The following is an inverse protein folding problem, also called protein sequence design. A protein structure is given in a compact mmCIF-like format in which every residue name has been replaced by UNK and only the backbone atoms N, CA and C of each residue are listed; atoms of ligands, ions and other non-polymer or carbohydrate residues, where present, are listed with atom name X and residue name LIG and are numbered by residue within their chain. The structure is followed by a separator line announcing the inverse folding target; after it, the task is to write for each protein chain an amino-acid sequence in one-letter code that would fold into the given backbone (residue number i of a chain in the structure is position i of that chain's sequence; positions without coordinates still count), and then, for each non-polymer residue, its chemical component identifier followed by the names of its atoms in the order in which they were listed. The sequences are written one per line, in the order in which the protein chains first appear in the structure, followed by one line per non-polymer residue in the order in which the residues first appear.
data_IF_290250582656
#
_entry.id   IF_290250582656
#
_cell.length_a   1.000
_cell.length_b   1.000
_cell.length_c   1.000
_cell.angle_alpha   90.00
_cell.angle_beta   90.00
_cell.angle_gamma   90.00
#
_symmetry.space_group_name_H-M   'P 1'
#
loop_
_entity.id
_entity.type
_entity.pdbx_description
1 polymer ?
#
# COMPACT_ATOMS: atom_id res chain seq x y z
N UNK A 1 -29.75 26.57 16.21
CA UNK A 1 -31.19 26.63 15.92
C UNK A 1 -31.40 25.17 14.66
N UNK A 2 -32.20 24.70 14.90
CA UNK A 2 -32.96 23.64 13.59
C UNK A 2 -33.25 24.19 12.56
N UNK A 3 -32.66 23.58 11.41
CA UNK A 3 -34.36 23.58 10.34
C UNK A 3 -33.73 22.14 9.71
N UNK A 4 -35.01 21.23 9.79
CA UNK A 4 -34.78 20.29 9.03
C UNK A 4 -36.13 20.65 8.19
N UNK A 5 -36.14 20.00 6.86
CA UNK A 5 -37.12 19.50 5.60
C UNK A 5 -36.98 20.20 4.74
N UNK A 6 -37.31 19.39 3.41
CA UNK A 6 -38.14 18.01 3.06
C UNK A 6 -37.98 17.31 1.68
N UNK A 7 -37.47 16.38 1.57
CA UNK A 7 -38.17 15.52 0.08
C UNK A 7 -38.81 14.07 0.51
N UNK A 8 -39.87 14.01 -0.36
CA UNK A 8 -41.42 13.35 0.02
C UNK A 8 -41.01 11.88 -0.43
N UNK A 9 -41.82 10.92 0.63
CA UNK A 9 -41.74 9.57 0.64
C UNK A 9 -42.81 9.32 -0.48
N UNK A 10 -42.51 8.12 -1.20
CA UNK A 10 -43.69 7.19 -1.81
C UNK A 10 -43.92 5.37 -1.29
N UNK A 11 -44.63 5.53 -0.36
CA UNK A 11 -44.51 4.04 -0.37
C UNK A 11 -45.24 2.58 -0.63
N UNK A 12 -45.30 1.86 -0.72
CA UNK A 12 -46.38 0.87 -1.84
C UNK A 12 -46.23 -0.23 -0.28
N UNK A 13 -46.96 -0.77 0.32
CA UNK A 13 -46.90 -2.26 1.17
C UNK A 13 -47.23 -3.33 0.59
N UNK A 14 -46.80 -4.60 1.04
CA UNK A 14 -46.92 -5.61 0.81
C UNK A 14 -46.66 -6.37 2.11
N UNK A 15 -47.39 -7.08 3.00
CA UNK A 15 -47.65 -7.82 3.84
C UNK A 15 -47.36 -9.34 3.80
N UNK A 16 -46.53 -9.71 4.53
CA UNK A 16 -46.54 -11.38 5.60
C UNK A 16 -46.54 -12.86 4.40
N UNK A 17 -45.54 -13.81 4.91
CA UNK A 17 -46.00 -15.01 5.37
C UNK A 17 -44.80 -15.09 6.27
N UNK A 18 -45.42 -16.01 7.42
CA UNK A 18 -43.67 -16.43 7.99
C UNK A 18 -43.23 -17.71 8.57
N UNK A 19 -42.16 -18.39 8.73
CA UNK A 19 -41.95 -19.43 9.82
C UNK A 19 -41.62 -20.92 8.73
N UNK A 20 -41.16 -21.64 9.58
CA UNK A 20 -39.81 -21.45 10.55
C UNK A 20 -38.56 -22.08 10.25
N UNK A 21 -37.80 -21.81 10.95
CA UNK A 21 -36.33 -22.70 11.75
C UNK A 21 -36.13 -24.24 10.63
N UNK A 22 -34.63 -24.38 10.58
CA UNK A 22 -34.32 -26.03 10.28
C UNK A 22 -32.81 -25.46 10.35
N UNK A 23 -32.39 -26.57 11.74
CA UNK A 23 -31.21 -26.58 12.28
C UNK A 23 -30.36 -28.10 11.43
N UNK A 24 -29.21 -27.77 12.04
CA UNK A 24 -28.39 -29.08 11.17
C UNK A 24 -27.85 -29.45 9.60
N UNK A 25 -26.78 -29.12 9.41
CA UNK A 25 -25.89 -30.38 9.98
C UNK A 25 -24.34 -29.92 9.37
N UNK A 26 -23.40 -30.10 10.40
CA UNK A 26 -21.91 -30.25 10.29
C UNK A 26 -21.73 -31.50 9.06
N UNK A 27 -20.27 -31.65 8.40
CA UNK A 27 -20.10 -32.53 7.58
C UNK A 27 -18.68 -32.69 7.53
N UNK A 28 -18.27 -33.83 7.66
CA UNK A 28 -16.46 -34.20 8.27
C UNK A 28 -16.02 -33.96 6.46
N UNK A 29 -14.46 -33.90 7.55
CA UNK A 29 -13.45 -33.66 6.72
C UNK A 29 -12.99 -35.83 6.18
N UNK A 30 -12.72 -35.31 4.87
CA UNK A 30 -11.07 -36.27 4.40
C UNK A 30 -10.44 -35.64 2.98
N UNK A 31 -9.59 -36.42 2.39
CA UNK A 31 -7.80 -36.32 3.49
C UNK A 31 -7.19 -35.39 2.15
N UNK A 32 -5.84 -35.73 2.62
CA UNK A 32 -4.85 -35.34 1.91
C UNK A 32 -4.32 -36.83 0.56
N UNK A 33 -4.10 -36.37 -0.03
CA UNK A 33 -3.73 -37.17 -1.33
C UNK A 33 -1.71 -37.35 -1.50
N UNK A 34 -0.92 -37.92 -0.74
CA UNK A 34 0.59 -37.76 -1.40
C UNK A 34 0.76 -38.02 -2.59
N UNK A 35 1.20 -37.30 -3.17
CA UNK A 35 2.24 -37.60 -4.43
C UNK A 35 3.78 -37.58 -3.75
N UNK A 36 4.20 -38.88 -3.82
CA UNK A 36 5.73 -39.29 -3.58
C UNK A 36 6.25 -38.81 -5.49
N UNK A 37 7.34 -38.08 -5.52
CA UNK A 37 8.24 -38.20 -6.70
C UNK A 37 9.78 -38.75 -5.70
N UNK A 38 10.42 -39.78 -6.70
CA UNK A 38 11.82 -40.38 -6.02
C UNK A 38 12.50 -39.36 -6.60
N UNK A 39 13.61 -39.19 -5.89
CA UNK A 39 15.05 -38.32 -6.46
C UNK A 39 15.66 -39.03 -8.01
N UNK A 40 16.56 -37.92 -8.14
CA UNK A 40 17.58 -38.14 -8.91
C UNK A 40 18.63 -37.34 -8.69
N UNK A 41 19.98 -37.61 -7.84
CA UNK A 41 20.86 -36.87 -7.88
C UNK A 41 21.81 -36.96 -8.94
N UNK A 42 22.62 -35.27 -9.27
CA UNK A 42 23.71 -35.11 -10.11
C UNK A 42 24.83 -34.21 -9.09
N UNK A 43 25.74 -34.31 -9.05
CA UNK A 43 26.83 -33.82 -8.42
C UNK A 43 27.35 -33.27 -9.54
N UNK A 44 27.96 -31.78 -8.75
CA UNK A 44 29.46 -31.06 -9.24
C UNK A 44 29.76 -29.97 -8.21
N UNK A 45 30.90 -30.27 -7.53
CA UNK A 45 31.62 -28.82 -6.78
C UNK A 45 32.05 -28.65 -7.91
N UNK A 46 32.69 -27.13 -7.47
CA UNK A 46 34.17 -26.91 -7.37
C UNK A 46 33.70 -25.90 -6.38
N UNK A 47 34.89 -26.15 -5.20
CA UNK A 47 35.21 -25.51 -4.56
C UNK A 47 35.64 -23.98 -4.93
N UNK A 48 35.68 -22.93 -3.83
CA UNK A 48 36.51 -21.76 -3.93
C UNK A 48 36.94 -21.28 -2.63
N UNK A 49 37.87 -21.78 -2.11
CA UNK A 49 38.50 -20.83 -0.39
C UNK A 49 39.00 -19.43 -0.43
N UNK A 50 38.77 -18.77 0.67
CA UNK A 50 39.66 -17.73 0.74
C UNK A 50 39.07 -17.30 2.06
N UNK A 51 39.73 -17.43 3.57
CA UNK A 51 40.50 -16.35 3.92
C UNK A 51 40.46 -16.04 5.16
N UNK A 52 39.46 -16.06 6.00
CA UNK A 52 39.98 -15.34 7.75
C UNK A 52 41.10 -14.52 7.29
N UNK A 53 41.00 -13.42 7.80
CA UNK A 53 42.55 -12.71 7.88
C UNK A 53 41.92 -11.80 8.49
N UNK A 54 42.05 -11.47 10.31
CA UNK A 54 42.20 -10.63 11.46
C UNK A 54 43.28 -9.60 11.12
N UNK A 55 42.74 -8.71 11.28
CA UNK A 55 44.02 -7.66 11.48
C UNK A 55 43.54 -6.59 12.49
N UNK A 56 44.16 -6.22 13.39
CA UNK A 56 44.16 -5.12 14.67
C UNK A 56 44.67 -4.25 14.03
N UNK A 57 44.20 -3.26 13.85
CA UNK A 57 45.08 -1.40 13.82
C UNK A 57 44.15 -0.67 14.64
N UNK A 58 44.43 0.27 15.45
CA UNK A 58 44.20 0.92 16.53
C UNK A 58 43.28 2.39 16.03
N UNK A 59 42.50 2.85 16.85
CA UNK A 59 41.66 4.46 16.89
C UNK A 59 42.66 5.53 16.08
N UNK A 60 41.66 5.87 15.54
CA UNK A 60 42.10 7.85 15.64
C UNK A 60 40.24 7.90 15.32
N UNK A 61 40.19 8.81 16.74
CA UNK A 61 38.89 9.08 16.85
C UNK A 61 39.06 11.02 16.29
N UNK A 62 38.68 11.66 15.76
CA UNK A 62 38.44 13.07 15.64
C UNK A 62 36.79 13.46 14.17
N UNK A 63 35.80 13.47 14.69
CA UNK A 63 34.90 14.17 13.99
C UNK A 63 34.13 13.72 13.03
N UNK A 64 33.48 12.52 13.25
CA UNK A 64 32.42 11.95 12.12
C UNK A 64 30.99 11.89 13.07
N UNK A 65 30.55 12.22 13.01
CA UNK A 65 29.72 13.39 14.04
C UNK A 65 27.92 12.37 14.20
N UNK A 66 27.56 12.47 15.23
CA UNK A 66 26.49 12.13 16.19
C UNK A 66 25.41 11.79 15.33
N UNK A 67 25.31 12.71 14.22
CA UNK A 67 24.07 12.62 13.64
C UNK A 67 23.97 11.96 12.79
N UNK A 68 25.10 11.08 11.85
CA UNK A 68 25.62 10.32 10.43
C UNK A 68 25.07 8.97 11.21
N UNK A 69 25.11 9.24 12.81
CA UNK A 69 25.46 7.62 13.52
C UNK A 69 23.44 7.00 13.69
N UNK A 70 22.99 8.31 14.19
CA UNK A 70 21.44 8.72 14.40
C UNK A 70 20.93 8.16 12.62
N UNK A 71 21.15 9.03 11.53
CA UNK A 71 20.72 8.70 10.37
C UNK A 71 20.83 7.45 10.07
N UNK A 72 21.69 6.67 10.28
CA UNK A 72 21.75 5.38 9.92
C UNK A 72 20.86 4.59 10.74
N UNK A 73 20.87 4.66 12.21
CA UNK A 73 19.80 3.78 13.10
C UNK A 73 18.52 3.97 12.60
N UNK A 74 17.93 5.16 12.40
CA UNK A 74 16.78 5.46 11.58
C UNK A 74 16.11 4.74 10.34
N UNK A 75 17.52 4.86 9.44
CA UNK A 75 17.53 4.20 7.87
C UNK A 75 17.03 2.40 8.32
N UNK A 76 17.84 1.97 9.37
CA UNK A 76 17.71 0.30 9.56
C UNK A 76 16.31 0.68 9.98
N UNK A 77 15.88 1.00 11.22
CA UNK A 77 14.78 0.97 12.12
C UNK A 77 13.69 0.94 10.82
N UNK A 78 14.00 2.10 10.25
CA UNK A 78 12.68 2.44 8.98
C UNK A 78 12.72 1.71 7.59
N UNK A 79 14.00 0.55 7.27
CA UNK A 79 14.27 -0.38 6.66
C UNK A 79 13.51 -2.08 7.23
N UNK A 80 13.52 -2.02 8.23
CA UNK A 80 13.00 -3.29 9.55
C UNK A 80 11.42 -2.90 9.16
N UNK A 81 11.15 -1.90 9.35
CA UNK A 81 9.53 -1.60 9.38
C UNK A 81 8.89 -2.02 8.05
N UNK A 82 9.49 -1.40 6.92
CA UNK A 82 9.77 -1.32 5.57
C UNK A 82 9.27 -2.70 5.39
N UNK A 83 10.49 -3.78 5.55
CA UNK A 83 10.18 -5.10 5.00
C UNK A 83 9.41 -5.68 5.46
N UNK A 84 8.71 -5.84 7.49
CA UNK A 84 7.41 -5.94 7.90
C UNK A 84 6.44 -5.92 6.98
N UNK A 85 6.38 -4.77 6.82
CA UNK A 85 4.96 -4.27 6.00
C UNK A 85 4.75 -4.65 4.50
N UNK A 86 6.00 -4.80 3.88
CA UNK A 86 5.77 -5.02 2.72
C UNK A 86 6.12 -6.87 2.02
N UNK A 87 6.52 -7.09 2.91
CA UNK A 87 7.04 -8.85 2.76
C UNK A 87 7.98 -9.16 1.36
N UNK A 88 9.11 -8.15 1.69
CA UNK A 88 10.26 -7.96 0.48
C UNK A 88 11.42 -6.84 1.17
N UNK A 89 12.40 -7.75 1.01
CA UNK A 89 13.40 -7.10 1.90
C UNK A 89 14.48 -6.14 0.89
N UNK A 90 13.56 -4.69 1.10
CA UNK A 90 14.61 -3.54 0.43
C UNK A 90 14.96 -2.88 1.74
N UNK A 91 16.16 -1.90 1.28
CA UNK A 91 16.41 -1.65 2.02
C UNK A 91 16.37 0.45 1.61
N UNK A 92 15.94 1.32 2.50
CA UNK A 92 16.56 2.89 2.32
C UNK A 92 17.57 2.84 3.48
N UNK A 93 18.40 3.88 2.71
CA UNK A 93 19.74 4.50 3.42
C UNK A 93 19.41 5.61 2.97
N UNK A 94 19.10 6.57 4.03
CA UNK A 94 19.09 8.02 3.85
C UNK A 94 19.94 9.06 3.92
N UNK A 95 20.62 8.62 4.83
CA UNK A 95 22.54 9.34 4.64
C UNK A 95 23.11 9.25 3.83
N UNK A 96 22.93 8.05 2.40
CA UNK A 96 23.51 8.00 1.55
C UNK A 96 22.47 9.07 0.27
N UNK A 97 21.70 9.77 0.44
CA UNK A 97 21.25 10.92 -0.31
C UNK A 97 19.85 10.98 -1.03
N UNK A 98 19.22 11.82 -2.30
CA UNK A 98 18.38 11.34 -2.81
C UNK A 98 18.91 10.45 -3.80
N UNK A 99 17.75 9.46 -4.25
CA UNK A 99 18.23 8.42 -5.40
C UNK A 99 16.78 8.46 -5.79
N UNK A 100 17.26 7.70 -7.21
CA UNK A 100 16.22 7.81 -7.91
C UNK A 100 16.34 6.99 -9.63
N UNK A 101 15.67 6.28 -10.26
CA UNK A 101 15.63 5.69 -11.82
C UNK A 101 14.31 6.16 -12.58
N UNK A 102 14.67 6.83 -13.56
CA UNK A 102 14.03 7.20 -14.51
C UNK A 102 13.65 5.94 -14.96
N UNK A 103 11.98 5.80 -15.29
CA UNK A 103 11.03 4.31 -15.50
C UNK A 103 10.99 4.76 -17.13
N UNK A 104 10.49 6.65 -17.67
CA UNK A 104 10.72 6.36 -18.85
C UNK A 104 11.15 7.53 -18.62
N UNK A 105 11.42 7.91 -20.75
CA UNK A 105 12.15 9.28 -20.27
C UNK A 105 11.65 10.76 -19.46
N UNK A 106 10.48 10.71 -19.59
CA UNK A 106 9.46 11.49 -19.24
C UNK A 106 8.76 11.07 -17.52
N UNK A 107 9.63 10.27 -16.67
CA UNK A 107 9.07 9.73 -15.44
C UNK A 107 9.69 8.90 -14.92
N UNK A 108 10.45 9.53 -13.52
CA UNK A 108 11.55 9.01 -12.44
C UNK A 108 10.60 9.04 -11.20
N UNK A 109 10.90 7.84 -10.73
CA UNK A 109 10.31 7.56 -9.24
C UNK A 109 11.26 7.35 -8.30
N UNK A 110 11.63 8.27 -7.12
CA UNK A 110 12.55 8.24 -6.71
C UNK A 110 12.33 8.47 -4.65
N UNK A 111 13.41 8.41 -4.04
CA UNK A 111 13.34 8.66 -2.78
C UNK A 111 13.39 10.19 -2.56
N UNK A 112 13.01 10.60 -1.13
CA UNK A 112 12.41 12.34 -1.03
C UNK A 112 13.78 13.12 -1.21
N UNK A 113 13.38 14.04 -1.51
CA UNK A 113 14.43 15.47 -1.27
C UNK A 113 14.56 15.39 0.26
N UNK A 114 16.03 15.69 0.49
CA UNK A 114 16.36 16.28 1.90
C UNK A 114 16.77 17.73 1.89
N UNK A 115 17.16 18.31 0.76
CA UNK A 115 17.50 19.77 1.06
C UNK A 115 16.79 20.58 -0.07
N UNK A 116 16.80 21.69 0.28
CA UNK A 116 16.89 22.81 -1.19
C UNK A 116 17.65 22.37 -2.52
N UNK A 117 18.83 22.12 -2.15
CA UNK A 117 19.71 21.84 -3.69
C UNK A 117 19.15 20.59 -4.28
N UNK A 118 18.72 19.47 -3.43
CA UNK A 118 18.20 18.39 -4.43
C UNK A 118 17.16 18.85 -5.30
N UNK A 119 16.37 20.15 -5.35
CA UNK A 119 15.41 20.51 -6.41
C UNK A 119 16.54 21.05 -7.71
N UNK A 120 17.35 21.75 -7.39
CA UNK A 120 18.62 21.85 -8.40
C UNK A 120 19.17 20.42 -9.31
N UNK A 121 19.91 19.31 -8.68
CA UNK A 121 19.81 17.87 -8.65
C UNK A 121 18.72 17.50 -10.27
N UNK A 122 17.32 17.94 -9.54
CA UNK A 122 16.22 17.41 -10.16
C UNK A 122 16.21 18.41 -11.33
N UNK A 123 16.24 19.38 -11.34
CA UNK A 123 16.45 20.51 -12.66
C UNK A 123 17.07 20.07 -13.90
N UNK A 124 18.39 20.18 -13.62
CA UNK A 124 19.58 19.64 -14.19
C UNK A 124 19.15 18.48 -14.86
N UNK A 125 18.22 17.55 -14.13
CA UNK A 125 17.67 16.29 -15.40
C UNK A 125 16.14 16.66 -15.58
N UNK A 126 16.38 17.57 -16.02
CA UNK A 126 14.90 18.26 -16.93
C UNK A 126 13.37 18.24 -15.82
N UNK A 127 13.70 17.82 -14.43
CA UNK A 127 12.74 17.63 -14.05
C UNK A 127 11.60 19.11 -13.79
N UNK A 128 10.28 18.90 -14.21
CA UNK A 128 9.55 20.19 -14.12
C UNK A 128 8.45 19.84 -13.21
N UNK A 129 8.49 18.74 -12.50
CA UNK A 129 7.20 17.79 -11.66
C UNK A 129 7.80 17.81 -10.47
N UNK A 130 7.70 18.01 -9.28
CA UNK A 130 8.26 17.74 -7.95
C UNK A 130 6.80 17.02 -7.38
N UNK A 131 6.38 15.42 -7.42
CA UNK A 131 5.16 15.33 -6.77
C UNK A 131 5.59 13.81 -5.46
N UNK A 132 5.47 14.72 -4.59
CA UNK A 132 5.73 14.36 -2.90
C UNK A 132 4.22 13.85 -2.27
N UNK A 133 4.49 12.53 -1.93
CA UNK A 133 3.23 11.67 -1.32
C UNK A 133 3.80 11.27 -0.09
N UNK A 134 4.48 12.08 0.67
CA UNK A 134 4.73 12.37 1.85
C UNK A 134 3.74 12.65 2.87
N UNK A 135 3.47 12.00 3.70
CA UNK A 135 2.69 13.21 5.00
C UNK A 135 3.95 13.83 5.89
N UNK A 136 3.30 14.86 6.84
CA UNK A 136 4.38 15.60 8.13
C UNK A 136 5.25 14.59 8.47
N UNK A 137 4.69 13.28 9.48
CA UNK A 137 5.21 12.52 10.38
C UNK A 137 6.41 11.72 9.61
N UNK A 138 6.60 11.25 7.99
CA UNK A 138 7.35 11.02 7.23
C UNK A 138 8.24 11.73 7.60
N UNK A 139 8.00 13.10 7.20
CA UNK A 139 9.45 14.35 6.78
C UNK A 139 10.05 14.48 8.39
N UNK A 140 9.15 14.71 9.32
CA UNK A 140 9.52 14.79 10.90
C UNK A 140 10.66 13.66 11.41
N UNK A 141 10.12 12.37 10.46
CA UNK A 141 11.12 11.56 11.13
C UNK A 141 12.62 11.51 11.05
N UNK A 142 12.88 11.96 9.60
CA UNK A 142 14.11 12.01 8.87
C UNK A 142 14.20 13.94 8.96
N UNK A 143 13.80 14.59 9.90
CA UNK A 143 14.16 15.99 9.32
C UNK A 143 13.95 16.66 8.49
N UNK A 144 13.42 16.60 7.46
CA UNK A 144 13.26 17.14 6.19
C UNK A 144 11.97 18.83 6.32
N UNK A 145 12.74 19.42 6.21
CA UNK A 145 12.23 20.71 6.11
C UNK A 145 11.38 20.44 5.06
N UNK A 146 10.40 20.58 4.63
CA UNK A 146 9.44 20.19 3.39
C UNK A 146 9.04 21.83 2.95
N UNK A 147 9.13 22.79 3.52
CA UNK A 147 8.61 23.78 3.51
C UNK A 147 9.80 25.06 2.64
N UNK A 148 11.25 24.58 3.26
CA UNK A 148 12.68 25.16 2.98
C UNK A 148 12.56 24.28 1.44
N UNK A 149 12.28 23.45 0.89
CA UNK A 149 12.29 22.80 -0.45
C UNK A 149 10.87 23.11 -1.24
N UNK A 150 9.91 23.70 -0.29
CA UNK A 150 8.78 23.86 -1.46
C UNK A 150 8.98 25.60 -1.73
N UNK A 151 9.28 26.69 -0.83
CA UNK A 151 10.18 28.27 -1.08
C UNK A 151 10.91 27.65 -1.95
N UNK A 152 12.03 26.98 -2.09
CA UNK A 152 13.19 27.23 -2.95
C UNK A 152 12.60 26.69 -4.25
N UNK A 153 12.04 25.74 -4.68
CA UNK A 153 10.81 25.08 -5.57
C UNK A 153 10.43 26.47 -6.14
N UNK A 154 9.65 26.90 -5.83
CA UNK A 154 8.87 28.07 -5.86
C UNK A 154 9.25 29.58 -6.45
N UNK A 155 10.95 29.58 -6.20
CA UNK A 155 11.60 30.86 -6.43
C UNK A 155 12.36 30.30 -7.55
N UNK A 156 12.17 29.20 -8.46
CA UNK A 156 12.35 28.40 -9.63
C UNK A 156 11.15 28.55 -10.46
N UNK A 157 11.55 29.12 -12.20
CA UNK A 157 10.52 29.72 -12.54
C UNK A 157 9.71 28.41 -13.16
N UNK A 158 10.87 26.94 -13.50
CA UNK A 158 10.71 25.96 -14.50
C UNK A 158 10.57 24.82 -13.51
N UNK A 159 10.02 24.40 -12.16
CA UNK A 159 9.84 23.51 -11.59
C UNK A 159 8.42 23.53 -10.76
N UNK A 160 7.76 22.72 -10.80
CA UNK A 160 6.84 22.96 -9.47
C UNK A 160 6.76 21.86 -8.57
N UNK A 161 6.54 22.17 -7.04
CA UNK A 161 6.55 21.45 -6.21
C UNK A 161 4.97 21.22 -5.86
N UNK A 162 4.75 19.74 -5.67
CA UNK A 162 3.23 19.39 -5.67
C UNK A 162 3.34 18.02 -4.29
N UNK A 163 1.80 18.62 -3.43
CA UNK A 163 1.94 17.69 -2.36
C UNK A 163 1.04 16.82 -2.54
N UNK A 164 0.37 15.18 -2.65
CA UNK A 164 -0.46 14.35 -2.79
C UNK A 164 -0.20 13.38 -1.89
N UNK A 165 -0.91 13.91 -0.46
CA UNK A 165 -0.53 12.60 0.69
C UNK A 165 -1.30 11.26 0.62
N UNK A 166 -0.25 10.09 0.84
CA UNK A 166 -0.24 9.06 0.79
C UNK A 166 -0.07 8.29 2.46
N UNK A 167 -0.79 8.22 3.78
CA UNK A 167 0.10 7.22 4.48
C UNK A 167 1.00 5.92 3.97
N UNK A 168 2.27 6.18 5.02
CA UNK A 168 3.14 4.90 4.58
C UNK A 168 2.95 3.88 5.66
N UNK A 169 3.47 2.55 4.92
CA UNK A 169 2.86 1.18 5.33
C UNK A 169 1.08 0.50 5.37
N UNK A 170 0.34 1.64 4.74
CA UNK A 170 -0.92 1.34 4.33
C UNK A 170 -1.29 1.17 3.39
N UNK A 171 -1.55 -0.58 2.65
CA UNK A 171 -2.24 -0.32 1.51
C UNK A 171 -3.83 -0.13 1.20
N UNK A 172 -4.44 0.11 2.05
CA UNK A 172 -5.61 0.61 2.20
C UNK A 172 -5.86 2.60 2.06
N UNK A 173 -5.31 2.71 2.45
CA UNK A 173 -5.04 4.60 2.46
C UNK A 173 -4.15 4.08 0.91
N UNK A 174 -3.32 3.89 0.54
CA UNK A 174 -3.03 3.53 -0.78
C UNK A 174 -3.99 3.53 -1.96
N UNK A 175 -5.26 2.58 -1.88
CA UNK A 175 -6.24 1.96 -2.86
C UNK A 175 -7.04 3.27 -2.32
N UNK A 176 -7.06 4.26 -1.43
CA UNK A 176 -8.20 5.02 -1.27
C UNK A 176 -7.66 6.51 -1.87
N UNK A 177 -6.91 6.65 -1.87
CA UNK A 177 -6.09 8.01 -2.28
C UNK A 177 -6.02 7.61 -3.70
N UNK A 178 -5.16 6.71 -4.39
CA UNK A 178 -4.99 6.47 -5.76
C UNK A 178 -5.78 7.35 -6.72
N UNK A 179 -6.79 7.15 -6.63
CA UNK A 179 -7.80 8.01 -7.98
C UNK A 179 -7.22 9.19 -7.79
N UNK A 180 -7.62 9.83 -6.75
CA UNK A 180 -7.03 11.83 -6.33
C UNK A 180 -6.08 11.99 -6.73
N UNK A 181 -4.88 10.88 -6.37
CA UNK A 181 -3.64 11.41 -6.34
C UNK A 181 -3.12 11.25 -7.69
N UNK A 182 -3.82 9.83 -8.43
CA UNK A 182 -3.11 10.17 -10.18
C UNK A 182 -4.31 10.94 -10.80
N UNK A 183 -5.17 11.64 -10.39
CA UNK A 183 -5.89 12.79 -11.23
C UNK A 183 -5.43 14.23 -11.07
N UNK A 184 -4.25 14.53 -9.66
CA UNK A 184 -3.84 15.97 -9.83
C UNK A 184 -2.14 15.68 -10.03
N UNK A 185 -1.84 14.07 -10.33
CA UNK A 185 -1.20 13.64 -11.41
C UNK A 185 -0.65 14.12 -12.27
N UNK A 186 -1.94 13.46 -13.00
CA UNK A 186 -2.16 13.26 -14.59
C UNK A 186 -2.34 15.25 -14.94
N UNK A 187 -3.18 16.05 -14.23
CA UNK A 187 -3.43 17.44 -14.71
C UNK A 187 -2.12 18.05 -14.39
N UNK A 188 -1.43 18.01 -13.40
CA UNK A 188 0.62 18.59 -13.31
C UNK A 188 0.93 18.02 -14.57
N UNK A 189 1.00 16.90 -14.86
CA UNK A 189 1.71 16.35 -16.22
C UNK A 189 1.37 17.10 -17.39
N UNK A 190 0.39 17.41 -17.86
CA UNK A 190 -0.02 17.79 -18.71
C UNK A 190 -0.09 19.19 -19.08
N UNK A 191 -0.21 20.16 -17.67
CA UNK A 191 0.07 21.34 -17.72
C UNK A 191 1.46 21.65 -17.61
N UNK A 192 2.77 21.08 -16.97
CA UNK A 192 4.05 21.03 -16.96
C UNK A 192 4.76 20.38 -17.83
N UNK A 193 4.34 19.58 -18.74
CA UNK A 193 4.98 18.65 -19.17
C UNK A 193 6.30 18.19 -18.70
N UNK A 194 7.56 17.93 -19.45
CA UNK A 194 8.68 17.77 -19.13
C UNK A 194 8.85 16.14 -18.60
N UNK A 195 10.18 16.42 -17.31
CA UNK A 195 10.41 15.12 -16.80
C UNK A 195 9.02 15.54 -15.55
N UNK A 196 8.98 14.40 -14.62
CA UNK A 196 8.12 14.41 -13.60
C UNK A 196 8.60 13.45 -12.22
N UNK A 197 9.31 13.62 -11.43
CA UNK A 197 9.44 12.98 -10.46
C UNK A 197 8.42 12.74 -9.09
N UNK A 198 8.59 11.38 -9.53
CA UNK A 198 7.48 11.33 -8.45
C UNK A 198 8.27 10.38 -7.56
N UNK A 199 7.65 10.71 -5.84
CA UNK A 199 8.47 9.91 -4.74
C UNK A 199 7.84 10.39 -3.33
N UNK A 200 8.18 9.34 -2.24
CA UNK A 200 7.52 9.36 -1.25
C UNK A 200 9.12 9.15 0.11
N UNK A 201 8.95 8.51 0.42
CA UNK A 201 10.02 8.76 1.67
C UNK A 201 11.24 7.47 0.87
N UNK A 202 11.05 6.39 0.83
CA UNK A 202 12.04 5.71 -0.31
C UNK A 202 12.08 5.85 -1.53
N UNK A 203 10.85 6.16 -2.20
CA UNK A 203 10.65 5.84 -2.98
C UNK A 203 10.00 3.88 -3.81
N UNK A 204 9.93 3.43 -2.94
CA UNK A 204 9.73 2.05 -2.88
C UNK A 204 8.45 1.61 -2.71
N UNK A 205 7.08 1.72 -2.22
CA UNK A 205 5.87 1.60 -2.11
C UNK A 205 4.90 2.65 -2.57
N UNK A 206 4.70 3.27 -2.28
CA UNK A 206 4.04 4.69 -2.22
C UNK A 206 4.38 5.01 -4.11
N UNK A 207 5.43 5.61 -3.85
CA UNK A 207 5.83 6.56 -5.75
C UNK A 207 6.00 5.70 -6.58
N UNK A 208 6.29 4.27 -6.32
CA UNK A 208 6.49 2.88 -7.50
C UNK A 208 4.82 2.85 -7.61
N UNK A 209 3.69 2.85 -6.67
CA UNK A 209 2.21 2.37 -7.12
C UNK A 209 1.73 3.24 -7.89
N UNK A 210 2.05 4.57 -7.41
CA UNK A 210 1.32 6.19 -8.31
C UNK A 210 2.04 5.90 -9.64
N UNK A 211 3.36 5.87 -9.77
CA UNK A 211 3.63 5.96 -11.26
C UNK A 211 3.15 4.52 -11.72
N UNK A 212 3.20 3.26 -11.29
CA UNK A 212 2.57 2.01 -11.43
C UNK A 212 1.18 2.67 -12.44
N UNK A 213 -0.09 3.05 -11.63
CA UNK A 213 -1.17 3.67 -11.79
C UNK A 213 -1.20 4.16 -13.11
N UNK A 214 -0.66 5.41 -12.76
CA UNK A 214 -0.35 6.03 -13.95
C UNK A 214 -0.05 5.82 -15.52
N UNK A 215 0.56 4.54 -15.28
CA UNK A 215 1.30 4.05 -16.49
C UNK A 215 -0.38 3.55 -17.22
N UNK A 216 -0.92 2.46 -15.86
CA UNK A 216 -1.56 2.02 -16.50
C UNK A 216 -2.94 2.65 -17.01
N UNK A 217 -3.45 3.21 -16.01
CA UNK A 217 -4.49 4.17 -16.40
C UNK A 217 -4.48 5.45 -17.31
N UNK A 218 -3.54 5.91 -17.51
CA UNK A 218 -3.68 7.21 -18.60
C UNK A 218 -2.51 6.53 -19.50
N UNK A 219 -1.40 6.11 -19.64
CA UNK A 219 -0.04 5.88 -20.45
C UNK A 219 -0.76 4.66 -21.14
N UNK A 220 -1.68 3.72 -21.18
CA UNK A 220 -2.44 3.11 -21.79
C UNK A 220 -1.53 1.68 -21.78
N UNK A 221 -0.84 1.41 -21.07
CA UNK A 221 0.19 -0.30 -20.57
C UNK A 221 -0.97 -1.12 -19.59
N UNK A 222 -0.56 -2.09 -20.12
CA UNK A 222 -1.08 -3.45 -19.20
C UNK A 222 -0.40 -2.80 -17.89
N UNK A 223 -1.28 -3.86 -16.82
CA UNK A 223 -0.81 -3.39 -15.40
C UNK A 223 0.90 -4.50 -15.45
N UNK A 224 0.98 -5.38 -15.67
CA UNK A 224 2.06 -6.21 -15.65
C UNK A 224 3.34 -5.92 -16.62
N UNK A 225 2.60 -5.48 -17.67
CA UNK A 225 3.83 -4.44 -18.37
C UNK A 225 4.78 -3.42 -18.17
N UNK A 226 3.68 -2.51 -17.54
CA UNK A 226 4.20 -1.37 -16.84
C UNK A 226 4.97 -1.89 -15.44
N UNK A 227 4.38 -2.87 -14.87
CA UNK A 227 5.43 -3.35 -13.40
C UNK A 227 6.50 -4.30 -13.78
N UNK A 228 6.58 -5.24 -15.16
CA UNK A 228 8.18 -5.11 -15.77
C UNK A 228 8.67 -4.01 -15.94
N UNK A 229 8.53 -3.37 -16.52
CA UNK A 229 9.15 -2.00 -17.04
C UNK A 229 9.63 -0.98 -15.50
N UNK A 230 8.83 -1.26 -14.48
CA UNK A 230 9.54 -0.49 -12.90
C UNK A 230 10.19 -1.10 -12.52
N UNK A 231 9.92 -2.77 -12.12
CA UNK A 231 11.09 -3.27 -11.80
C UNK A 231 12.40 -3.45 -12.73
N UNK A 232 12.32 -3.69 -13.79
CA UNK A 232 13.85 -3.55 -14.68
C UNK A 232 14.21 -2.42 -14.16
N UNK A 233 13.79 -1.25 -14.00
CA UNK A 233 14.53 0.08 -13.25
C UNK A 233 15.11 0.50 -12.27
N UNK A 234 13.90 0.07 -10.93
CA UNK A 234 14.13 0.36 -10.16
C UNK A 234 13.35 -1.14 -9.06
N UNK A 235 14.69 -1.65 -8.32
CA UNK A 235 13.45 -2.71 -7.43
C UNK A 235 12.93 -1.70 -6.43
N UNK A 236 11.39 -2.44 -6.12
CA UNK A 236 10.41 -1.65 -5.10
C UNK A 236 9.56 -3.07 -5.07
N UNK A 237 8.34 -2.53 -4.50
CA UNK A 237 7.31 -3.22 -4.06
C UNK A 237 5.97 -2.58 -4.24
N UNK A 238 5.19 -2.14 -5.28
CA UNK A 238 4.58 -0.95 -5.74
C UNK A 238 2.97 -1.80 -5.62
N UNK A 239 2.40 -2.66 -4.49
CA UNK A 239 1.51 -2.82 -4.13
C UNK A 239 0.62 -3.11 -5.26
N UNK A 240 0.51 -4.20 -5.73
CA UNK A 240 -0.35 -4.17 -7.39
C UNK A 240 -1.93 -4.13 -6.41
N UNK A 241 -2.49 -5.08 -5.46
CA UNK A 241 -3.47 -5.63 -5.14
C UNK A 241 -4.24 -4.04 -4.87
N UNK A 242 -3.34 -3.35 -4.22
CA UNK A 242 -4.00 -1.59 -3.87
C UNK A 242 -4.50 -0.95 -5.33
N UNK A 243 -3.23 -1.27 -6.42
CA UNK A 243 -3.85 -0.90 -8.11
C UNK A 243 -5.30 -1.26 -7.80
N UNK A 244 -5.07 -2.58 -8.21
CA UNK A 244 -6.01 -3.26 -8.93
C UNK A 244 -7.40 -3.58 -8.18
N UNK A 245 -7.57 -3.13 -7.09
CA UNK A 245 -8.77 -2.82 -6.34
C UNK A 245 -9.19 -1.25 -6.18
N UNK A 246 -8.06 -0.40 -6.46
CA UNK A 246 -8.84 0.86 -7.11
C UNK A 246 -9.13 0.82 -8.60
N UNK A 247 -8.54 0.38 -9.26
CA UNK A 247 -9.10 0.32 -10.63
C UNK A 247 -10.60 -0.34 -10.47
N UNK A 248 -10.97 -1.35 -9.71
CA UNK A 248 -12.11 -2.51 -9.46
C UNK A 248 -12.96 -0.54 -8.93
N UNK A 249 -12.47 -0.13 -8.01
CA UNK A 249 -13.77 0.90 -6.96
C UNK A 249 -14.08 1.81 -8.31
N UNK A 250 -13.21 2.40 -9.49
CA UNK A 250 -13.10 3.06 -10.09
C UNK A 250 -14.39 2.78 -10.73
N UNK A 251 -14.75 1.77 -11.53
CA UNK A 251 -15.29 1.08 -12.43
C UNK A 251 -16.58 0.28 -11.74
N UNK A 252 -16.41 -0.45 -10.68
CA UNK A 252 -17.76 -0.96 -10.24
C UNK A 252 -18.13 -0.12 -8.85
N UNK A 253 -17.85 1.32 -8.65
CA UNK A 253 -18.10 1.86 -7.23
C UNK A 253 -17.29 1.45 -5.99
N UNK A 254 -17.96 2.22 -5.07
CA UNK A 254 -17.33 1.75 -3.42
C UNK A 254 -18.79 1.28 -2.64
N UNK A 255 -19.02 0.46 -2.64
CA UNK A 255 -19.58 -0.33 -1.63
C UNK A 255 -18.82 -1.16 -0.52
N UNK A 256 -19.68 -0.49 0.66
CA UNK A 256 -19.36 -1.16 2.26
C UNK A 256 -19.79 -2.66 2.76
N UNK A 257 -19.36 -3.24 2.95
CA UNK A 257 -20.16 -4.02 4.07
C UNK A 257 -19.72 -4.44 5.61
N UNK A 258 -20.63 -5.03 6.51
CA UNK A 258 -20.19 -4.22 7.76
C UNK A 258 -19.84 -6.00 7.70
N UNK A 259 -18.59 -5.93 8.44
CA UNK A 259 -18.14 -7.12 9.21
C UNK A 259 -17.52 -7.30 10.32
N UNK A 260 -17.71 -8.52 11.34
CA UNK A 260 -17.31 -8.28 12.29
C UNK A 260 -16.26 -9.68 12.57
N UNK A 261 -15.21 -9.06 13.29
CA UNK A 261 -13.80 -9.64 14.02
C UNK A 261 -14.13 -10.10 15.06
N UNK A 262 -13.85 -11.62 15.55
CA UNK A 262 -13.81 -11.79 16.91
C UNK A 262 -12.90 -12.71 17.40
N UNK A 263 -12.11 -12.63 18.60
CA UNK A 263 -11.43 -13.04 19.63
C UNK A 263 -12.16 -13.84 20.90
N UNK A 264 -11.61 -15.41 20.83
CA UNK A 264 -12.46 -15.88 21.70
C UNK A 264 -11.30 -16.21 23.47
N UNK A 265 -12.15 -15.98 24.45
CA UNK A 265 -11.50 -16.32 25.43
C UNK A 265 -10.82 -15.32 26.45
N UNK A 266 -11.21 -15.37 27.48
CA UNK A 266 -11.28 -14.49 28.77
C UNK A 266 -10.14 -14.57 29.55
N UNK A 267 -9.04 -14.82 29.22
CA UNK A 267 -7.80 -14.93 29.95
C UNK A 267 -6.72 -14.13 29.47
N UNK A 268 -7.51 -12.65 28.37
CA UNK A 268 -6.45 -12.21 28.47
C UNK A 268 -7.23 -10.38 28.83
N UNK A 269 -6.67 -9.49 28.83
CA UNK A 269 -6.47 -7.92 29.32
C UNK A 269 -7.37 -7.12 27.99
N UNK A 270 -5.62 -7.15 27.03
CA UNK A 270 -6.39 -6.09 25.58
C UNK A 270 -6.05 -7.13 24.34
N UNK A 271 -7.27 -7.30 23.96
CA UNK A 271 -6.83 -7.25 22.13
C UNK A 271 -7.43 -6.58 21.11
N UNK A 272 -6.40 -6.17 20.39
CA UNK A 272 -6.29 -5.17 19.22
C UNK A 272 -6.10 -5.71 17.94
N UNK A 273 -6.25 -5.36 17.31
CA UNK A 273 -5.68 -5.64 15.39
C UNK A 273 -5.13 -4.80 14.73
N UNK A 274 -4.02 -4.55 13.72
CA UNK A 274 -3.21 -4.13 13.39
C UNK A 274 -3.42 -4.79 11.43
N UNK A 275 -3.59 -3.59 10.77
CA UNK A 275 -3.40 -3.93 9.35
C UNK A 275 -5.09 -3.91 8.92
N UNK A 276 -5.88 -4.29 8.05
CA UNK A 276 -7.12 -4.01 7.93
C UNK A 276 -7.14 -2.90 6.79
N UNK A 277 -8.45 -1.71 7.71
CA UNK A 277 -8.85 -1.17 7.01
C UNK A 277 -7.64 0.45 7.23
N UNK A 278 -6.69 0.26 8.47
CA UNK A 278 -5.92 1.40 9.26
C UNK A 278 -4.49 1.32 8.90
N UNK A 279 -4.33 0.49 8.46
CA UNK A 279 -2.41 -0.21 7.83
C UNK A 279 -1.71 -0.82 9.24
N UNK A 280 -0.62 -1.13 8.98
CA UNK A 280 0.27 -1.83 10.15
C UNK A 280 0.97 -0.54 11.13
N UNK A 281 0.90 0.26 10.57
CA UNK A 281 1.49 1.42 11.89
C UNK A 281 0.72 1.79 12.65
N UNK A 282 -0.93 1.25 12.66
CA UNK A 282 -2.15 2.10 13.66
C UNK A 282 -2.16 0.52 14.68
N UNK A 283 -2.81 0.77 15.38
CA UNK A 283 -3.93 -0.06 16.14
C UNK A 283 -5.56 0.32 16.68
N UNK A 284 -6.25 -0.96 16.40
CA UNK A 284 -7.33 -0.41 16.87
C UNK A 284 -7.70 -1.63 18.06
N UNK A 285 -8.78 -0.94 19.16
CA UNK A 285 -8.91 -2.01 20.35
C UNK A 285 -10.13 -2.76 19.77
N UNK A 286 -10.36 -3.97 20.56
CA UNK A 286 -11.79 -4.93 20.10
C UNK A 286 -12.22 -4.49 21.45
N UNK A 287 -13.64 -4.71 21.65
CA UNK A 287 -14.78 -4.43 22.74
C UNK A 287 -15.20 -5.62 23.30
N UNK A 288 -14.99 -5.92 24.52
CA UNK A 288 -15.13 -7.53 25.39
C UNK A 288 -16.70 -7.44 25.31
N UNK A 289 -17.52 -8.39 25.14
CA UNK A 289 -18.87 -8.52 25.31
C UNK A 289 -18.88 -9.74 25.99
N UNK A 290 -19.07 -9.26 27.44
CA UNK A 290 -19.31 -10.26 28.79
C UNK A 290 -20.50 -10.97 28.26
N UNK A 291 -21.63 -10.70 27.46
CA UNK A 291 -22.52 -11.96 27.39
C UNK A 291 -22.25 -13.32 26.52
N UNK A 292 -20.89 -12.73 25.48
CA UNK A 292 -20.49 -13.39 24.77
C UNK A 292 -19.52 -14.63 24.78
N UNK A 293 -18.69 -13.80 26.18
CA UNK A 293 -17.13 -14.28 26.12
C UNK A 293 -16.58 -13.87 25.02
N UNK A 294 -16.52 -12.70 24.23
CA UNK A 294 -15.92 -12.72 23.10
C UNK A 294 -15.22 -11.14 23.37
N UNK A 295 -14.09 -11.01 22.71
CA UNK A 295 -13.73 -9.82 22.09
C UNK A 295 -14.72 -9.40 20.45
N UNK A 296 -14.98 -8.43 20.48
CA UNK A 296 -15.77 -7.82 18.76
C UNK A 296 -15.14 -6.42 18.86
N UNK A 297 -15.02 -6.65 17.36
CA UNK A 297 -14.54 -5.08 16.11
C UNK A 297 -15.71 -5.41 15.18
N UNK A 298 -16.52 -4.27 15.02
CA UNK A 298 -17.40 -4.27 14.35
C UNK A 298 -16.87 -2.85 12.85
N UNK A 299 -16.49 -3.74 11.52
CA UNK A 299 -16.13 -2.57 10.64
C UNK A 299 -16.93 -2.18 9.44
N UNK A 300 -17.23 -0.89 8.38
CA UNK A 300 -17.38 -0.90 7.57
C UNK A 300 -16.55 -0.76 6.20
N UNK A 301 -16.11 -1.84 5.64
CA UNK A 301 -15.20 -2.18 4.99
C UNK A 301 -15.60 -2.21 3.11
N UNK A 302 -14.83 -1.83 2.20
CA UNK A 302 -15.54 -1.97 1.13
C UNK A 302 -14.96 -3.12 0.58
N UNK A 303 -15.90 -4.10 -0.47
CA UNK A 303 -15.50 -4.97 -1.23
C UNK A 303 -13.88 -5.09 -1.33
N UNK A 304 -13.47 -6.50 -1.21
CA UNK A 304 -11.77 -6.42 -0.95
C UNK A 304 -11.13 -7.23 -0.29
N UNK A 305 -10.15 -7.72 -0.20
CA UNK A 305 -8.92 -8.60 0.34
C UNK A 305 -8.30 -7.70 1.40
N UNK A 306 -8.26 -7.95 2.48
CA UNK A 306 -7.74 -7.41 3.68
C UNK A 306 -6.91 -8.18 4.51
N UNK A 307 -5.39 -8.08 4.50
CA UNK A 307 -4.43 -8.37 5.60
C UNK A 307 -5.08 -7.95 7.00
N UNK A 308 -4.74 -8.42 7.80
CA UNK A 308 -4.77 -8.23 9.25
C UNK A 308 -4.00 -9.36 10.45
N UNK A 309 -3.49 -8.58 11.93
CA UNK A 309 -2.80 -9.21 12.61
C UNK A 309 -3.62 -8.97 14.01
N UNK A 310 -4.26 -9.88 15.08
CA UNK A 310 -4.47 -9.82 16.25
C UNK A 310 -2.83 -9.00 17.28
N UNK A 311 -3.07 -8.22 18.13
CA UNK A 311 -2.08 -7.90 19.39
C UNK A 311 -3.13 -8.34 20.51
N UNK A 312 -2.33 -9.46 20.80
CA UNK A 312 -3.23 -10.06 22.21
C UNK A 312 -2.32 -9.55 23.56
N UNK A 313 -2.61 -8.74 24.95
CA UNK A 313 -1.82 -8.69 26.02
C UNK A 313 -0.17 -7.86 25.67
N UNK A 314 -0.06 -7.25 24.10
CA UNK A 314 1.54 -6.69 23.56
C UNK A 314 1.84 -7.72 22.69
N UNK A 315 1.33 -8.74 22.41
CA UNK A 315 1.83 -9.72 21.57
C UNK A 315 0.96 -10.37 20.02
N UNK A 316 1.51 -10.29 19.12
CA UNK A 316 1.55 -10.18 18.15
C UNK A 316 0.72 -11.86 17.56
N UNK A 317 -0.40 -11.87 17.38
CA UNK A 317 -1.20 -13.50 17.01
C UNK A 317 -1.56 -13.53 15.79
N UNK A 318 -1.47 -14.45 15.21
CA UNK A 318 -2.11 -15.15 13.76
C UNK A 318 -3.48 -15.92 14.58
N UNK A 319 -4.88 -15.72 14.33
CA UNK A 319 -5.56 -16.54 14.79
C UNK A 319 -5.86 -17.71 13.75
N UNK A 320 -5.19 -18.72 14.03
CA UNK A 320 -5.51 -20.28 13.58
C UNK A 320 -6.72 -20.38 13.23
N UNK A 321 -7.91 -20.17 13.54
CA UNK A 321 -9.17 -20.67 13.49
C UNK A 321 -9.83 -19.57 12.69
N UNK A 322 -9.44 -18.51 12.15
CA UNK A 322 -9.69 -17.42 11.09
C UNK A 322 -8.86 -18.06 9.67
N UNK A 323 -9.32 -17.13 8.98
CA UNK A 323 -8.71 -17.36 7.48
C UNK A 323 -7.07 -16.75 7.29
N UNK A 324 -6.41 -17.47 7.32
CA UNK A 324 -4.93 -17.45 7.26
C UNK A 324 -4.11 -17.11 5.10
N UNK A 325 -3.37 -15.83 5.40
CA UNK A 325 -2.89 -15.71 4.27
C UNK A 325 -1.49 -16.43 4.13
N UNK A 326 -0.99 -16.71 2.89
CA UNK A 326 -0.04 -17.17 2.77
C UNK A 326 1.10 -16.58 3.44
N UNK A 327 2.04 -17.67 3.72
CA UNK A 327 3.60 -17.08 4.15
C UNK A 327 3.96 -15.89 3.76
N UNK A 328 4.31 -14.51 4.07
CA UNK A 328 5.48 -13.38 3.50
C UNK A 328 6.85 -14.35 3.25
N UNK A 329 7.99 -13.91 2.45
CA UNK A 329 8.75 -14.53 2.37
C UNK A 329 9.78 -14.46 3.17
N UNK A 330 9.79 -13.55 4.81
CA UNK A 330 10.11 -13.94 5.70
C UNK A 330 9.55 -15.01 6.66
N UNK A 331 8.54 -15.31 6.25
CA UNK A 331 7.72 -16.57 7.24
C UNK A 331 6.56 -16.03 7.63
N UNK A 332 6.28 -14.69 7.80
CA UNK A 332 5.15 -13.98 8.71
C UNK A 332 3.96 -14.55 7.95
N UNK A 333 3.12 -14.60 9.24
CA UNK A 333 1.83 -15.31 8.49
C UNK A 333 0.56 -13.99 9.06
N UNK A 334 -0.02 -13.42 8.10
CA UNK A 334 -1.25 -12.78 8.66
C UNK A 334 -2.86 -13.48 8.51
N UNK A 335 -3.78 -13.13 9.22
CA UNK A 335 -4.99 -13.25 8.62
C UNK A 335 -5.31 -12.78 7.93
N UNK A 336 -6.45 -13.01 7.15
CA UNK A 336 -6.65 -12.10 6.25
C UNK A 336 -8.68 -11.91 6.10
N UNK A 337 -8.93 -11.36 5.62
CA UNK A 337 -10.50 -10.80 5.24
C UNK A 337 -10.61 -10.71 4.07
N UNK A 338 -12.28 -11.99 3.34
CA UNK A 338 -12.39 -11.46 2.20
C UNK A 338 -13.74 -11.03 2.03
N UNK A 339 -13.93 -9.53 1.98
CA UNK A 339 -15.38 -8.67 1.46
C UNK A 339 -15.61 -9.35 0.19
N UNK A 340 -16.58 -9.91 -0.02
CA UNK A 340 -17.16 -10.06 -1.46
C UNK A 340 -18.76 -9.42 -1.55
N UNK A 341 -18.66 -8.46 -2.98
CA UNK A 341 -19.90 -8.49 -3.71
C UNK A 341 -20.77 -9.81 -4.08
N UNK A 342 -22.21 -9.56 -3.24
CA UNK A 342 -23.01 -10.50 -3.73
C UNK A 342 -24.12 -10.07 -4.50
N UNK A 343 -24.81 -8.64 -4.59
CA UNK A 343 -25.28 -8.23 -4.92
C UNK A 343 -25.45 -7.88 -6.52
N UNK A 344 -24.51 -7.74 -6.97
CA UNK A 344 -24.52 -7.52 -8.47
C UNK A 344 -22.89 -8.92 -9.43
N UNK A 345 -23.46 -9.51 -9.87
CA UNK A 345 -22.68 -10.89 -10.94
C UNK A 345 -22.08 -9.94 -11.58
N UNK A 346 -22.37 -9.15 -12.10
CA UNK A 346 -21.13 -8.32 -13.73
C UNK A 346 -20.15 -7.43 -12.55
N UNK A 347 -20.28 -6.64 -11.76
CA UNK A 347 -19.47 -6.12 -10.95
C UNK A 347 -18.40 -7.21 -10.41
N UNK A 348 -19.44 -8.16 -10.26
CA UNK A 348 -18.34 -9.12 -9.20
C UNK A 348 -17.17 -9.84 -9.92
N UNK A 349 -18.15 -10.15 -11.38
CA UNK A 349 -16.84 -10.82 -12.58
C UNK A 349 -16.26 -10.09 -13.22
N UNK A 350 -16.33 -8.47 -12.56
CA UNK A 350 -15.23 -7.72 -13.33
C UNK A 350 -14.06 -7.54 -12.57
N UNK A 351 -15.13 -7.39 -11.03
CA UNK A 351 -13.37 -7.06 -9.73
C UNK A 351 -12.73 -8.76 -10.12
N UNK A 352 -13.72 -10.01 -10.31
CA UNK A 352 -12.58 -10.87 -10.06
C UNK A 352 -11.16 -10.64 -11.70
N UNK A 353 -11.74 -10.52 -12.41
CA UNK A 353 -10.99 -10.78 -13.92
C UNK A 353 -9.85 -9.32 -13.58
N UNK A 354 -10.50 -8.52 -12.91
CA UNK A 354 -9.30 -6.89 -12.54
C UNK A 354 -8.47 -7.63 -11.58
N UNK A 355 -8.61 -8.15 -10.44
CA UNK A 355 -7.94 -8.96 -9.16
C UNK A 355 -7.25 -10.15 -9.68
N UNK A 356 -7.42 -10.83 -10.78
CA UNK A 356 -6.55 -11.55 -11.79
C UNK A 356 -5.11 -11.98 -11.97
N UNK A 357 -4.12 -12.28 -12.10
CA UNK A 357 -2.69 -12.09 -12.23
C UNK A 357 -2.62 -11.31 -13.27
N UNK A 358 -3.16 -11.10 -14.42
CA UNK A 358 -2.84 -10.07 -15.91
C UNK A 358 -3.97 -9.44 -16.13
N UNK A 359 -4.38 -8.41 -14.83
CA UNK A 359 -5.40 -7.80 -15.67
C UNK A 359 -5.36 -6.49 -16.49
N UNK A 360 -5.71 -6.54 -17.73
CA UNK A 360 -6.17 -5.45 -18.99
C UNK A 360 -7.22 -4.93 -18.80
N UNK A 361 -7.53 -3.65 -19.26
CA UNK A 361 -8.63 -2.77 -18.96
C UNK A 361 -8.82 -2.91 -21.05
N UNK A 362 -10.70 -3.38 -20.97
CA UNK A 362 -11.00 -3.20 -22.16
C UNK A 362 -10.74 -1.14 -22.85
N UNK A 363 -11.19 -1.21 -23.97
CA UNK A 363 -11.14 0.41 -24.77
C UNK A 363 -11.99 1.02 -23.95
N UNK A 364 -13.41 0.74 -23.75
CA UNK A 364 -14.31 1.37 -23.01
C UNK A 364 -13.96 1.56 -21.02
N UNK A 365 -13.43 0.85 -20.84
CA UNK A 365 -13.47 1.11 -19.22
C UNK A 365 -11.93 1.37 -19.07
N UNK A 366 -11.09 1.54 -19.99
CA UNK A 366 -9.90 2.84 -20.11
C UNK A 366 -10.71 4.48 -20.26
N UNK A 367 -11.61 4.18 -21.12
CA UNK A 367 -12.03 5.48 -21.76
C UNK A 367 -12.81 6.05 -20.31
N UNK A 368 -13.71 5.14 -19.32
CA UNK A 368 -14.21 5.12 -18.28
C UNK A 368 -13.44 5.85 -16.85
N UNK A 369 -12.26 5.29 -16.91
CA UNK A 369 -11.40 5.02 -16.06
C UNK A 369 -11.07 6.65 -16.16
N UNK A 370 -10.40 7.10 -17.53
CA UNK A 370 -10.10 8.37 -17.84
C UNK A 370 -10.84 9.67 -17.62
N UNK A 371 -12.24 9.68 -18.04
CA UNK A 371 -13.48 10.31 -17.33
C UNK A 371 -13.09 10.44 -15.71
N UNK A 372 -13.43 9.26 -15.22
CA UNK A 372 -12.77 9.24 -13.42
C UNK A 372 -12.34 10.36 -13.30
N UNK A 373 -11.14 10.31 -13.87
CA UNK A 373 -9.75 11.33 -13.32
C UNK A 373 -10.06 12.33 -13.65
N UNK A 374 -10.55 12.72 -14.91
CA UNK A 374 -11.10 14.35 -15.19
C UNK A 374 -12.04 15.04 -14.55
N UNK A 375 -13.06 14.16 -14.08
CA UNK A 375 -13.82 14.92 -13.38
C UNK A 375 -13.65 15.21 -11.58
N UNK A 376 -12.90 14.54 -11.36
CA UNK A 376 -12.16 14.59 -10.11
C UNK A 376 -11.79 16.51 -9.46
N UNK A 377 -11.96 16.98 -8.90
CA UNK A 377 -11.67 18.25 -8.50
C UNK A 377 -10.28 18.65 -8.37
N UNK A 378 -9.56 19.34 -8.79
CA UNK A 378 -8.04 19.82 -8.76
C UNK A 378 -8.61 19.82 -6.68
N UNK A 379 -7.96 19.13 -5.68
CA UNK A 379 -7.48 19.72 -4.49
C UNK A 379 -6.64 20.48 -4.59
N UNK A 380 -7.29 22.07 -4.21
CA UNK A 380 -6.33 23.08 -4.08
C UNK A 380 -4.85 23.31 -3.72
N UNK A 381 -3.71 23.24 -3.78
CA UNK A 381 -2.75 23.31 -3.08
C UNK A 381 -2.16 23.76 -1.67
#
# INVERSE_FOLDING_TARGET
MNCLRLLPFFASDFRSSGLPFQSFRSHHRNPLCSANSLGMSNTSDPNRSIAVKSASGSMASAGTDSADVKEEEKSETYSHNMTEAMGAVLTYRHELGINYNFIRPDLIVGSCLQTPEDVDKLRAVGVKTIFCLQQDPDLEYFGVDIKAIQEYAASCNDIQHLRAEIRDFDAFDLRMRLPAVVSKLYKAINRNGGVTYIHCTAGLGRAPAVALAYMFWVQGYKLNEAYRLLLSKRSCFPKLDAIKSATADILTGFRKKRVTLTWGGNNCSTVEISGLDIGWGQRIPLQYDEKQGLWVLMRELPVGYYEYKYIVDGEWICNQYELVASPNKDGHVNNYLQVIDDVDVADASLRKRLMGDDPDLTKDERLRTRQFLEALPDEEA
#
